data_IF_050253441285
#
_entry.id   IF_050253441285
#
_cell.length_a   1.000
_cell.length_b   1.000
_cell.length_c   1.000
_cell.angle_alpha   90.00
_cell.angle_beta   90.00
_cell.angle_gamma   90.00
#
_symmetry.space_group_name_H-M   'P 1'
#
loop_
_entity.id
_entity.type
_entity.pdbx_description
1 polymer ?
#
# COMPACT_ATOMS: atom_id res chain seq x y z
N UNK A 1 -15.60 -1.97 8.68
CA UNK A 1 -14.48 -3.20 8.58
C UNK A 1 -14.05 -3.45 7.39
N UNK A 2 -14.67 -4.07 7.09
CA UNK A 2 -14.03 -4.26 5.26
C UNK A 2 -14.60 -3.90 4.82
N UNK A 3 -15.56 -3.46 4.34
CA UNK A 3 -15.47 -2.36 3.57
C UNK A 3 -15.22 -0.68 3.64
N UNK A 4 -14.39 -0.77 4.79
CA UNK A 4 -13.58 0.03 4.83
C UNK A 4 -12.09 0.48 4.29
N UNK A 5 -11.79 -1.19 4.80
CA UNK A 5 -10.44 -1.93 3.94
C UNK A 5 -10.49 -1.47 2.24
N UNK A 6 -11.76 -1.99 1.68
CA UNK A 6 -12.00 -2.38 0.20
C UNK A 6 -11.82 -0.38 -0.09
N UNK A 7 -12.99 0.39 0.73
CA UNK A 7 -12.63 1.35 0.34
C UNK A 7 -10.95 2.82 0.42
N UNK A 8 -10.34 1.98 1.34
CA UNK A 8 -8.91 2.31 1.59
C UNK A 8 -8.43 2.11 0.37
N UNK A 9 -8.64 0.81 -0.14
CA UNK A 9 -7.45 0.96 -1.30
C UNK A 9 -8.15 1.53 -2.71
N UNK A 10 -9.71 1.74 -3.02
CA UNK A 10 -9.78 2.21 -3.47
C UNK A 10 -10.01 3.97 -3.46
N UNK A 11 -9.51 4.40 -2.66
CA UNK A 11 -8.34 5.93 -2.10
C UNK A 11 -7.22 5.63 -2.52
N UNK A 12 -6.34 4.83 -2.12
CA UNK A 12 -4.92 4.23 -2.70
C UNK A 12 -4.47 4.49 -4.02
N UNK A 13 -5.55 3.49 -4.76
CA UNK A 13 -5.65 3.05 -6.31
C UNK A 13 -6.14 5.16 -6.68
N UNK A 14 -6.85 6.09 -6.51
CA UNK A 14 -6.97 6.76 -6.84
C UNK A 14 -5.81 8.02 -6.84
N UNK A 15 -5.51 7.84 -5.52
CA UNK A 15 -4.54 9.01 -5.51
C UNK A 15 -3.25 8.82 -5.93
N UNK A 16 -2.89 7.07 -6.23
CA UNK A 16 -1.69 6.52 -7.43
C UNK A 16 -2.34 7.23 -8.50
N UNK A 17 -2.87 6.65 -9.14
CA UNK A 17 -3.50 7.34 -10.38
C UNK A 17 -3.45 8.97 -10.59
N UNK A 18 -3.71 9.70 -9.90
CA UNK A 18 -3.65 10.99 -10.28
C UNK A 18 -2.43 11.61 -9.56
N UNK A 19 -1.69 10.88 -9.28
CA UNK A 19 -0.37 11.10 -8.94
C UNK A 19 0.83 11.03 -10.23
N UNK A 20 0.26 9.51 -10.88
CA UNK A 20 1.27 9.08 -12.17
C UNK A 20 1.10 10.09 -13.09
N UNK A 21 -0.55 10.78 -12.98
CA UNK A 21 -1.14 11.90 -13.93
C UNK A 21 -0.31 13.07 -13.96
N UNK A 22 0.23 13.66 -13.23
CA UNK A 22 0.58 14.84 -12.28
C UNK A 22 2.22 15.13 -13.08
N UNK A 23 2.58 13.60 -12.21
CA UNK A 23 3.92 13.01 -12.95
C UNK A 23 4.17 13.26 -14.72
N UNK A 24 3.12 13.05 -15.08
CA UNK A 24 3.48 12.74 -16.41
C UNK A 24 3.66 13.85 -17.31
N UNK A 25 2.78 15.66 -16.53
CA UNK A 25 2.32 16.10 -17.62
C UNK A 25 3.59 17.45 -16.49
N UNK A 26 3.75 17.09 -15.41
CA UNK A 26 4.70 17.91 -14.25
C UNK A 26 6.34 18.04 -14.48
N UNK A 27 6.84 18.87 -14.41
CA UNK A 27 8.25 19.07 -14.59
C UNK A 27 9.13 19.51 -13.06
N UNK A 28 10.68 19.48 -12.73
CA UNK A 28 10.81 19.91 -11.32
C UNK A 28 10.36 21.05 -10.88
N UNK A 29 9.72 22.27 -11.71
CA UNK A 29 8.98 23.27 -11.19
C UNK A 29 7.63 23.30 -10.36
N UNK A 30 7.04 21.61 -10.50
CA UNK A 30 5.86 21.49 -9.84
C UNK A 30 6.04 21.01 -8.50
N UNK A 31 7.61 21.13 -7.87
CA UNK A 31 7.68 20.25 -6.53
C UNK A 31 6.56 20.67 -5.33
N UNK A 32 6.44 21.64 -5.14
CA UNK A 32 5.34 22.05 -4.12
C UNK A 32 4.12 21.61 -4.14
N UNK A 33 3.45 21.50 -5.22
CA UNK A 33 2.11 20.09 -5.24
C UNK A 33 2.56 18.83 -5.50
N UNK A 34 3.98 18.25 -5.75
CA UNK A 34 4.67 16.93 -5.45
C UNK A 34 4.71 16.46 -4.38
N UNK A 35 5.48 17.48 -3.43
CA UNK A 35 5.63 16.97 -2.00
C UNK A 35 4.28 16.87 -1.24
N UNK A 36 3.28 17.78 -1.63
CA UNK A 36 1.81 17.44 -0.83
C UNK A 36 1.18 16.40 -1.22
N UNK A 37 1.72 15.77 -2.19
CA UNK A 37 0.53 14.82 -2.51
C UNK A 37 1.42 13.68 -2.23
N UNK A 38 2.59 13.43 -2.23
CA UNK A 38 3.49 12.57 -1.40
C UNK A 38 3.67 12.38 -0.15
N UNK A 39 3.38 13.21 0.48
CA UNK A 39 2.77 13.53 2.39
C UNK A 39 1.64 12.76 2.70
N UNK A 40 0.53 13.30 1.48
CA UNK A 40 -0.70 13.01 2.06
C UNK A 40 -0.84 11.34 1.31
N UNK A 41 -0.26 10.80 0.45
CA UNK A 41 -0.36 9.47 0.23
C UNK A 41 0.49 8.54 0.92
N UNK A 42 1.51 8.97 1.44
CA UNK A 42 2.37 8.87 2.50
C UNK A 42 1.27 8.64 4.03
N UNK A 43 0.49 9.52 4.53
CA UNK A 43 -0.64 9.71 5.75
C UNK A 43 -1.62 8.49 5.14
N UNK A 44 -2.44 8.38 4.20
CA UNK A 44 -3.42 7.76 3.58
C UNK A 44 -2.62 5.88 3.99
N UNK A 45 -1.05 6.01 2.98
CA UNK A 45 -0.55 4.50 2.95
C UNK A 45 -0.64 3.83 4.92
N UNK A 46 0.11 4.65 5.28
CA UNK A 46 0.31 4.23 6.87
C UNK A 46 -1.15 4.14 7.81
N UNK A 47 -2.03 5.44 7.33
CA UNK A 47 -3.12 4.92 7.96
C UNK A 47 -3.90 3.88 7.47
N UNK A 48 -4.30 3.61 6.43
CA UNK A 48 -4.62 1.75 6.02
C UNK A 48 -4.11 0.90 6.42
N UNK A 49 -2.37 1.11 6.30
CA UNK A 49 -1.73 -0.32 7.20
C UNK A 49 -1.78 -0.23 8.62
N UNK A 50 -2.10 0.72 9.26
CA UNK A 50 -2.32 0.61 10.66
C UNK A 50 -3.81 0.04 10.75
N UNK A 51 -4.96 0.82 10.11
CA UNK A 51 -6.41 -0.41 10.45
C UNK A 51 -5.91 -1.89 9.82
N UNK A 52 -5.02 -2.55 8.83
CA UNK A 52 -4.85 -3.48 8.55
C UNK A 52 -4.15 -4.68 9.24
N UNK A 53 -3.36 -3.75 9.88
CA UNK A 53 -2.66 -4.42 10.95
C UNK A 53 -3.92 -5.09 11.92
N UNK A 54 -4.53 -3.87 12.84
CA UNK A 54 -5.74 -3.88 14.11
C UNK A 54 -6.08 -4.97 13.53
N UNK A 55 -6.65 -5.33 12.36
CA UNK A 55 -7.82 -6.23 11.72
C UNK A 55 -7.01 -7.75 12.11
N UNK A 56 -6.01 -7.58 11.28
CA UNK A 56 -4.85 -9.27 10.94
C UNK A 56 -4.78 -9.50 12.34
N UNK A 57 -4.34 -8.63 13.52
CA UNK A 57 -4.28 -8.78 14.98
C UNK A 57 -5.26 -9.48 15.47
N UNK A 58 -6.80 -8.72 14.81
CA UNK A 58 -7.38 -9.78 15.43
C UNK A 58 -7.97 -10.87 15.35
N UNK A 59 -7.65 -11.30 13.48
CA UNK A 59 -7.74 -12.59 13.48
C UNK A 59 -7.35 -13.80 14.06
N UNK A 60 -5.94 -13.55 14.60
CA UNK A 60 -4.58 -13.93 14.72
C UNK A 60 -5.08 -14.64 16.07
N UNK A 61 -6.56 -13.98 16.78
CA UNK A 61 -6.97 -14.72 18.65
C UNK A 61 -8.07 -15.43 18.57
N UNK A 62 -8.08 -16.02 16.65
CA UNK A 62 -9.46 -16.99 16.52
C UNK A 62 -8.61 -18.24 16.08
N UNK A 63 -9.26 -19.15 16.30
CA UNK A 63 -9.15 -20.56 15.62
C UNK A 63 -8.85 -20.50 14.09
N UNK A 64 -8.12 -20.84 13.47
CA UNK A 64 -7.57 -20.51 12.03
C UNK A 64 -7.17 -22.31 11.69
N UNK A 65 -7.96 -22.58 10.54
CA UNK A 65 -7.43 -23.07 9.40
C UNK A 65 -5.70 -23.01 8.81
N UNK A 66 -5.30 -24.05 8.66
CA UNK A 66 -3.44 -23.97 8.30
C UNK A 66 -3.21 -23.22 7.29
N UNK A 67 -4.15 -23.61 5.96
CA UNK A 67 -4.33 -22.15 5.28
C UNK A 67 -4.48 -20.42 5.31
N UNK A 68 -4.98 -20.33 6.19
CA UNK A 68 -5.63 -18.97 7.01
C UNK A 68 -4.54 -18.64 7.64
N UNK A 69 -3.51 -19.13 8.25
CA UNK A 69 -2.72 -18.91 9.27
C UNK A 69 -1.20 -19.03 8.14
N UNK A 70 -1.13 -19.42 6.87
CA UNK A 70 -0.39 -19.67 5.49
C UNK A 70 -0.43 -18.09 5.59
N UNK A 71 -1.90 -17.90 4.67
CA UNK A 71 -2.12 -16.57 4.45
C UNK A 71 -1.37 -15.63 5.06
N UNK A 72 -1.88 -15.62 6.57
CA UNK A 72 -1.46 -14.30 7.55
C UNK A 72 0.10 -13.95 7.63
N UNK A 73 0.92 -15.32 7.56
CA UNK A 73 2.39 -15.23 7.60
C UNK A 73 2.91 -14.61 6.37
N UNK A 74 2.00 -14.89 5.06
CA UNK A 74 2.94 -14.48 3.86
C UNK A 74 2.56 -12.99 3.63
N UNK A 75 1.49 -12.42 4.33
CA UNK A 75 0.76 -11.05 4.59
C UNK A 75 2.04 -10.31 5.33
N UNK A 76 2.05 -10.77 6.37
CA UNK A 76 2.92 -10.59 7.08
C UNK A 76 4.52 -10.07 7.02
N UNK A 77 5.02 -11.10 6.04
CA UNK A 77 6.16 -10.50 5.29
C UNK A 77 6.31 -9.65 4.29
N UNK A 78 5.64 -10.02 3.45
CA UNK A 78 4.83 -8.88 2.22
C UNK A 78 4.74 -7.62 2.95
N UNK A 79 4.11 -7.30 3.62
CA UNK A 79 3.80 -5.74 4.20
C UNK A 79 5.59 -5.10 4.56
N UNK A 80 6.14 -5.97 5.65
CA UNK A 80 7.25 -5.25 5.95
C UNK A 80 8.39 -4.87 4.99
N UNK A 81 7.96 -6.04 3.96
CA UNK A 81 8.92 -5.71 2.46
C UNK A 81 8.32 -4.61 2.07
N UNK A 82 7.60 -4.14 1.68
CA UNK A 82 6.60 -2.92 1.29
C UNK A 82 7.16 -1.73 2.42
N UNK A 83 6.99 -1.62 3.18
CA UNK A 83 7.41 -0.72 4.15
C UNK A 83 8.97 -0.11 4.22
N UNK A 84 9.80 -1.46 4.01
CA UNK A 84 11.42 -0.90 4.12
C UNK A 84 11.46 0.03 2.51
N UNK A 85 11.17 -1.04 1.40
CA UNK A 85 11.07 -0.34 0.39
C UNK A 85 10.24 0.98 -0.14
N UNK A 86 9.32 1.41 0.68
CA UNK A 86 8.70 2.63 1.20
C UNK A 86 9.95 3.57 1.86
N UNK A 87 10.18 3.33 2.61
CA UNK A 87 11.33 3.78 3.93
C UNK A 87 12.35 4.03 3.15
N UNK A 88 13.01 3.42 1.91
CA UNK A 88 14.38 3.92 0.87
C UNK A 88 13.99 4.03 -0.01
N UNK A 89 12.62 4.48 -0.58
CA UNK A 89 12.24 5.20 -1.58
C UNK A 89 11.88 7.11 -0.64
N UNK A 90 12.18 7.33 -0.11
CA UNK A 90 11.87 8.60 0.77
C UNK A 90 12.88 9.25 0.97
N UNK A 91 13.98 8.04 1.35
CA UNK A 91 15.41 8.15 1.69
C UNK A 91 16.36 8.84 0.55
N UNK A 92 15.80 7.99 -0.26
CA UNK A 92 16.61 8.38 -1.94
C UNK A 92 16.39 9.59 -2.47
N UNK A 93 15.00 9.60 -2.53
CA UNK A 93 14.47 10.77 -3.45
C UNK A 93 14.23 12.11 -2.31
N UNK A 94 15.17 13.07 -2.32
CA UNK A 94 15.22 14.01 -1.78
C UNK A 94 15.01 15.36 -2.93
N UNK A 95 14.58 16.17 -2.62
CA UNK A 95 14.11 16.88 -3.45
C UNK A 95 14.68 17.41 -4.44
N UNK A 96 16.80 17.98 -4.23
CA UNK A 96 17.74 17.92 -5.38
C UNK A 96 17.68 16.35 -5.69
N UNK A 97 17.70 15.34 -5.18
CA UNK A 97 17.72 13.82 -6.55
C UNK A 97 16.57 13.74 -7.36
N UNK A 98 15.37 14.56 -6.88
CA UNK A 98 13.92 14.56 -7.86
C UNK A 98 14.47 15.47 -8.82
N UNK A 99 14.97 16.52 -8.50
CA UNK A 99 15.33 18.05 -9.34
C UNK A 99 16.82 17.24 -10.26
N UNK A 100 17.69 16.88 -10.05
CA UNK A 100 18.84 15.91 -10.72
C UNK A 100 17.93 14.72 -11.81
N UNK A 101 17.16 14.05 -11.17
CA UNK A 101 17.08 13.09 -11.95
C UNK A 101 15.53 12.49 -11.97
N UNK A 102 14.24 13.25 -12.86
CA UNK A 102 13.16 13.88 -12.60
C UNK A 102 12.61 12.22 -12.88
N UNK A 103 13.09 11.73 -14.68
CA UNK A 103 12.88 10.52 -15.00
C UNK A 103 13.10 8.87 -14.48
N UNK A 104 14.20 9.13 -13.40
CA UNK A 104 14.55 8.05 -12.34
C UNK A 104 13.31 8.00 -11.55
N UNK A 105 12.94 9.29 -10.95
CA UNK A 105 12.28 9.48 -9.57
C UNK A 105 10.90 9.12 -10.20
N UNK A 106 10.33 9.40 -11.42
CA UNK A 106 8.95 8.91 -11.75
C UNK A 106 8.92 7.42 -11.86
N UNK A 107 10.19 6.84 -12.85
CA UNK A 107 10.04 5.28 -12.87
C UNK A 107 10.17 4.67 -11.16
N UNK A 108 10.69 5.09 -10.86
CA UNK A 108 10.81 4.51 -8.86
C UNK A 108 9.21 4.81 -8.18
N UNK A 109 8.46 5.64 -8.30
CA UNK A 109 7.38 5.71 -8.01
C UNK A 109 6.62 5.00 -8.93
N UNK A 110 6.52 4.96 -10.15
CA UNK A 110 5.42 4.30 -10.76
C UNK A 110 5.47 2.26 -10.04
N UNK A 111 7.02 1.79 -10.22
CA UNK A 111 7.16 0.96 -9.97
C UNK A 111 6.63 0.37 -8.16
N UNK A 112 6.87 1.37 -7.04
CA UNK A 112 6.11 1.51 -5.86
C UNK A 112 4.65 1.54 -6.13
N UNK A 113 4.03 2.08 -6.73
CA UNK A 113 2.57 2.07 -7.50
C UNK A 113 2.57 0.75 -7.58
N UNK A 114 2.63 -0.01 -8.58
CA UNK A 114 2.55 -1.29 -8.97
C UNK A 114 2.73 -2.41 -8.03
N UNK A 115 3.67 -2.07 -6.85
CA UNK A 115 3.94 -3.22 -6.04
C UNK A 115 2.80 -2.96 -5.05
N UNK A 116 2.03 -1.76 -4.71
CA UNK A 116 0.91 -2.21 -4.05
C UNK A 116 -0.66 -2.34 -4.73
N UNK A 117 -0.30 -2.45 -6.01
CA UNK A 117 -1.60 -2.51 -6.49
C UNK A 117 -1.76 -3.77 -6.51
N UNK A 118 -0.65 -4.76 -7.06
CA UNK A 118 -0.72 -5.96 -6.66
C UNK A 118 -0.70 -6.93 -5.18
N UNK A 119 -0.27 -5.82 -4.32
CA UNK A 119 -0.46 -6.24 -2.71
C UNK A 119 -1.97 -5.87 -2.59
N UNK A 120 -2.70 -4.92 -2.77
CA UNK A 120 -4.04 -4.58 -2.86
C UNK A 120 -5.02 -6.03 -3.20
N UNK A 121 -4.65 -6.40 -4.51
CA UNK A 121 -5.38 -7.65 -5.56
C UNK A 121 -5.26 -8.79 -4.23
N UNK A 122 -3.69 -9.15 -4.26
CA UNK A 122 -3.69 -10.09 -2.90
C UNK A 122 -4.39 -10.56 -1.82
N UNK A 123 -4.92 -8.88 -1.45
CA UNK A 123 -5.10 -8.94 -0.18
C UNK A 123 -6.77 -9.34 -0.30
N UNK A 124 -7.48 -8.55 -1.61
CA UNK A 124 -8.25 -8.92 -1.78
C UNK A 124 -8.70 -9.93 -2.00
N UNK A 125 -7.92 -11.20 -2.93
CA UNK A 125 -8.40 -12.54 -2.61
C UNK A 125 -8.10 -13.15 -2.04
N UNK A 126 -7.27 -13.25 -0.96
CA UNK A 126 -6.77 -14.01 -0.11
C UNK A 126 -6.96 -13.73 1.64
N UNK A 127 -6.86 -12.30 1.88
CA UNK A 127 -6.63 -11.84 2.89
C UNK A 127 -8.31 -11.62 3.34
N UNK A 128 -9.00 -10.96 2.58
CA UNK A 128 -10.60 -9.90 2.89
C UNK A 128 -11.23 -11.19 3.29
N UNK A 129 -11.55 -12.74 2.66
CA UNK A 129 -12.39 -13.24 2.74
C UNK A 129 -12.56 -13.90 3.70
N UNK A 130 -10.97 -14.18 4.73
CA UNK A 130 -10.87 -14.65 6.10
C UNK A 130 -11.62 -13.45 7.09
N UNK A 131 -12.11 -12.18 6.47
CA UNK A 131 -12.25 -11.12 7.72
C UNK A 131 -13.42 -11.07 6.81
N UNK A 132 -14.03 -11.48 6.48
CA UNK A 132 -15.66 -11.62 6.16
C UNK A 132 -16.30 -12.63 6.73
N UNK A 133 -15.48 -13.91 6.93
CA UNK A 133 -15.54 -14.74 7.53
C UNK A 133 -16.34 -15.97 6.80
N UNK A 134 -16.21 -16.10 5.41
CA UNK A 134 -16.13 -16.79 4.22
C UNK A 134 -15.68 -18.14 4.43
N UNK A 135 -14.41 -18.02 5.55
CA UNK A 135 -13.67 -19.80 5.73
C UNK A 135 -14.76 -20.35 6.68
N UNK A 136 -15.79 -19.22 7.41
CA UNK A 136 -16.27 -20.24 8.76
C UNK A 136 -17.06 -21.53 7.82
N UNK A 137 -16.07 -22.86 7.91
CA UNK A 137 -16.83 -24.25 7.68
C UNK A 137 -15.63 -25.12 7.76
N UNK A 138 -14.76 -25.48 9.13
CA UNK A 138 -14.72 -26.75 8.87
C UNK A 138 -15.33 -27.29 10.73
N UNK A 139 -16.51 -27.80 10.79
CA UNK A 139 -16.67 -28.32 12.24
C UNK A 139 -15.54 -29.34 12.68
#
# INVERSE_FOLDING_TARGET
MMMDLRHDHDGLRRQMQEFAQLMAGAGPKDMPDLARRRIAFAQAFREHMGREDAVVQQLRRRPLTPEANQALREHGRAIVALFLRYSDHIKQWTPAQIDADWVGYRTAVLALQDGLRERMAWEEKHLHPLLAGEVRKAA
#
